data_IF_367396447753
#
_entry.id   IF_367396447753
#
_cell.length_a   1.000
_cell.length_b   1.000
_cell.length_c   1.000
_cell.angle_alpha   90.00
_cell.angle_beta   90.00
_cell.angle_gamma   90.00
#
_symmetry.space_group_name_H-M   'P 1'
#
loop_
_entity.id
_entity.type
_entity.pdbx_description
1 polymer ?
#
# COMPACT_ATOMS: atom_id res chain seq x y z
N UNK A 1 31.64 -2.15 -27.24
CA UNK A 1 32.29 -2.01 -25.93
C UNK A 1 30.87 -1.54 -25.28
N UNK A 2 30.34 -2.52 -24.66
CA UNK A 2 28.52 -2.69 -24.15
C UNK A 2 29.67 -2.06 -22.66
N UNK A 3 28.93 -1.20 -22.06
CA UNK A 3 29.50 -0.58 -20.62
C UNK A 3 28.48 -1.34 -19.69
N UNK A 4 28.56 -2.06 -18.93
CA UNK A 4 28.28 -2.69 -17.71
C UNK A 4 26.77 -1.86 -17.08
N UNK A 5 25.77 -1.76 -17.90
CA UNK A 5 24.98 -1.68 -16.20
C UNK A 5 24.39 -2.22 -15.05
N UNK A 6 25.37 -3.04 -15.01
CA UNK A 6 24.98 -4.19 -13.63
C UNK A 6 25.48 -3.06 -12.22
N UNK A 7 26.19 -1.61 -12.68
CA UNK A 7 27.24 -1.41 -11.23
C UNK A 7 26.05 -0.35 -10.76
N UNK A 8 24.90 0.33 -11.52
CA UNK A 8 24.19 1.47 -11.20
C UNK A 8 22.64 0.38 -10.89
N UNK A 9 22.53 -0.02 -11.30
CA UNK A 9 21.39 -1.06 -10.34
C UNK A 9 21.57 -1.49 -8.83
N UNK A 10 22.93 -1.52 -8.52
CA UNK A 10 23.24 -2.57 -7.40
C UNK A 10 23.17 -1.60 -6.60
N UNK A 11 23.32 -0.01 -6.79
CA UNK A 11 23.36 0.62 -5.63
C UNK A 11 22.34 1.15 -5.45
N UNK A 12 21.39 1.35 -6.09
CA UNK A 12 19.83 1.97 -6.12
C UNK A 12 19.32 1.47 -5.30
N UNK A 13 19.00 0.11 -4.88
CA UNK A 13 18.24 -0.74 -3.89
C UNK A 13 18.91 -0.25 -2.42
N UNK A 14 20.38 -0.36 -2.53
CA UNK A 14 21.11 -0.20 -0.75
C UNK A 14 20.97 1.58 -0.83
N UNK A 15 20.87 2.66 -2.01
CA UNK A 15 20.40 4.03 -1.78
C UNK A 15 19.27 4.12 -1.11
N UNK A 16 18.12 3.18 -1.83
CA UNK A 16 16.71 3.27 -0.96
C UNK A 16 16.48 2.83 0.23
N UNK A 17 17.35 1.85 1.06
CA UNK A 17 17.27 0.94 1.67
C UNK A 17 17.89 2.14 2.68
N UNK A 18 18.94 2.67 2.92
CA UNK A 18 19.66 4.14 3.57
C UNK A 18 18.38 5.16 3.47
N UNK A 19 17.89 5.35 2.32
CA UNK A 19 16.81 6.47 2.51
C UNK A 19 15.80 6.72 3.67
N UNK A 20 15.53 5.55 3.97
CA UNK A 20 14.26 4.62 4.55
C UNK A 20 14.98 4.27 6.06
N UNK A 21 16.56 3.66 6.06
CA UNK A 21 16.98 3.56 7.60
C UNK A 21 16.90 5.16 8.23
N UNK A 22 18.05 6.18 7.37
CA UNK A 22 17.59 7.55 7.70
C UNK A 22 16.59 8.39 7.81
N UNK A 23 14.72 8.05 7.86
CA UNK A 23 14.00 8.55 7.47
C UNK A 23 13.40 8.41 8.87
N UNK A 24 12.55 9.57 9.26
CA UNK A 24 11.92 9.41 10.54
C UNK A 24 10.15 8.68 10.21
N UNK A 25 10.51 7.32 10.49
CA UNK A 25 9.30 6.56 9.68
C UNK A 25 7.81 6.79 10.66
N UNK A 26 6.87 6.96 10.74
CA UNK A 26 5.59 7.27 11.07
C UNK A 26 4.69 5.91 11.78
N UNK A 27 5.10 4.38 10.67
CA UNK A 27 5.07 3.30 11.74
C UNK A 27 6.36 2.84 12.50
N UNK A 28 6.02 3.02 13.82
CA UNK A 28 7.28 2.77 14.36
C UNK A 28 7.74 1.14 14.58
N UNK A 29 7.40 0.00 13.65
CA UNK A 29 7.56 -1.13 13.50
C UNK A 29 8.45 -1.53 12.51
N UNK A 30 8.48 -0.45 11.62
CA UNK A 30 8.96 -0.30 10.60
C UNK A 30 10.86 -0.06 10.77
N UNK A 31 11.19 0.64 11.77
CA UNK A 31 12.35 0.73 11.49
C UNK A 31 13.32 -0.14 12.61
N UNK A 32 12.74 -1.23 13.70
CA UNK A 32 13.36 -2.18 13.70
C UNK A 32 13.93 -3.26 13.17
N UNK A 33 12.38 -3.16 12.04
CA UNK A 33 12.61 -4.41 10.83
C UNK A 33 13.67 -4.32 10.11
N UNK A 34 13.82 -2.69 9.73
CA UNK A 34 15.13 -2.71 8.63
C UNK A 34 16.50 -2.75 9.50
N UNK A 35 16.50 -2.45 10.85
CA UNK A 35 17.88 -2.32 11.58
C UNK A 35 18.22 -4.16 11.57
N UNK A 36 17.76 -4.65 11.64
CA UNK A 36 17.42 -6.58 11.67
C UNK A 36 18.00 -6.95 10.06
N UNK A 37 18.26 -6.05 9.61
CA UNK A 37 18.06 -6.86 7.99
C UNK A 37 19.43 -6.04 7.15
N UNK A 38 20.10 -5.01 8.28
CA UNK A 38 21.76 -4.56 8.01
C UNK A 38 22.61 -5.34 7.81
N UNK A 39 23.18 -5.67 6.47
CA UNK A 39 24.14 -6.06 6.49
C UNK A 39 23.79 -7.71 5.62
N UNK A 40 22.21 -8.29 5.27
CA UNK A 40 21.95 -8.89 4.27
C UNK A 40 21.64 -8.39 3.05
N UNK A 41 22.12 -8.15 2.09
CA UNK A 41 22.02 -8.05 0.65
C UNK A 41 21.11 -8.66 0.07
N UNK A 42 20.53 -9.79 0.53
CA UNK A 42 19.47 -10.73 -0.59
C UNK A 42 18.13 -9.96 0.00
N UNK A 43 18.03 -9.99 1.45
CA UNK A 43 16.85 -9.59 2.01
C UNK A 43 16.75 -7.85 1.63
N UNK A 44 17.81 -6.80 1.98
CA UNK A 44 17.44 -5.51 1.23
C UNK A 44 17.18 -5.81 -0.14
N UNK A 45 17.98 -6.52 -0.75
CA UNK A 45 17.56 -6.64 -2.41
C UNK A 45 16.05 -6.95 -2.84
N UNK A 46 15.35 -7.96 -2.17
CA UNK A 46 14.04 -8.41 -1.95
C UNK A 46 13.13 -7.18 -1.27
N UNK A 47 13.09 -6.21 -0.66
CA UNK A 47 12.25 -5.48 -0.30
C UNK A 47 12.71 -3.79 -0.63
N UNK A 48 13.40 -3.87 -1.84
CA UNK A 48 14.09 -2.36 -2.48
C UNK A 48 14.32 -2.51 -3.74
N UNK A 49 14.50 -3.61 -4.27
CA UNK A 49 15.18 -3.30 -5.86
C UNK A 49 14.08 -3.25 -7.01
N UNK A 50 12.72 -3.62 -6.39
CA UNK A 50 11.28 -3.20 -7.33
C UNK A 50 10.21 -2.45 -6.36
N UNK A 51 9.80 -1.74 -6.28
CA UNK A 51 8.17 -1.44 -6.05
C UNK A 51 7.15 -2.86 -5.83
N UNK A 52 6.44 -2.72 -5.08
CA UNK A 52 5.61 -3.57 -5.32
C UNK A 52 4.25 -3.18 -6.04
N UNK A 53 3.76 -3.90 -7.09
CA UNK A 53 3.48 -3.98 -8.32
C UNK A 53 1.74 -4.60 -8.16
N UNK A 54 0.78 -4.03 -8.88
CA UNK A 54 -0.93 -4.04 -8.91
C UNK A 54 -0.69 -5.88 -9.81
N UNK A 55 -1.42 -6.66 -9.56
CA UNK A 55 -1.81 -7.82 -9.93
C UNK A 55 -3.30 -7.53 -10.48
N UNK A 56 -3.78 -9.09 -11.32
CA UNK A 56 -4.90 -9.07 -11.50
C UNK A 56 -6.30 -8.46 -10.25
N UNK A 57 -5.98 -9.09 -9.14
CA UNK A 57 -6.84 -8.76 -8.02
C UNK A 57 -6.89 -7.38 -6.97
N UNK A 58 -5.84 -6.65 -7.57
CA UNK A 58 -5.16 -5.47 -6.84
C UNK A 58 -3.95 -5.61 -6.20
N UNK A 59 -3.26 -4.60 -5.56
CA UNK A 59 -1.93 -4.26 -4.76
C UNK A 59 -1.85 -5.64 -3.34
N UNK A 60 -1.23 -6.35 -3.47
CA UNK A 60 -1.20 -7.77 -2.45
C UNK A 60 0.22 -7.91 -2.23
N UNK A 61 1.01 -7.72 -1.04
CA UNK A 61 2.64 -7.81 -1.02
C UNK A 61 2.53 -8.60 0.41
N UNK A 62 3.47 -8.92 1.19
CA UNK A 62 3.85 -9.42 2.48
C UNK A 62 3.80 -7.96 3.50
N UNK A 63 3.40 -7.95 4.76
CA UNK A 63 3.96 -6.64 5.47
C UNK A 63 5.34 -6.98 5.97
N UNK A 64 5.46 -5.27 5.93
CA UNK A 64 6.91 -4.93 6.70
C UNK A 64 7.60 -3.72 5.67
N UNK A 65 8.98 -3.33 6.18
CA UNK A 65 9.76 -2.03 5.29
C UNK A 65 10.20 -2.26 4.49
N UNK A 66 9.97 -1.81 3.31
CA UNK A 66 10.60 -1.73 1.84
C UNK A 66 9.22 -0.95 0.99
N UNK A 67 9.61 -0.80 -0.56
CA UNK A 67 9.34 -0.39 -1.49
C UNK A 67 8.31 -2.13 -2.01
N UNK A 68 9.21 -2.62 -1.81
CA UNK A 68 8.27 -4.35 -2.31
C UNK A 68 7.77 -4.69 -1.20
N UNK A 69 6.93 -3.81 -0.05
CA UNK A 69 6.38 -4.36 0.67
C UNK A 69 5.07 -3.69 1.51
N UNK A 70 3.42 -4.35 1.88
CA UNK A 70 2.64 -3.75 2.33
C UNK A 70 2.92 -2.66 3.83
N UNK A 71 2.56 -1.56 3.44
CA UNK A 71 2.87 -0.67 4.93
C UNK A 71 2.10 0.90 4.34
N UNK A 72 2.26 1.67 5.07
CA UNK A 72 1.63 3.16 5.03
C UNK A 72 1.84 3.64 3.86
N UNK A 73 3.15 3.62 3.34
CA UNK A 73 3.59 4.87 2.40
C UNK A 73 3.58 3.80 1.02
N UNK A 74 3.13 2.64 1.10
CA UNK A 74 3.01 1.66 -0.18
C UNK A 74 1.58 1.93 -0.95
N UNK A 75 0.38 1.92 0.46
CA UNK A 75 -0.60 2.25 0.75
C UNK A 75 -1.48 3.73 -0.03
N UNK A 76 -0.72 4.73 0.57
CA UNK A 76 -0.63 6.25 0.51
C UNK A 76 -0.60 6.37 -1.37
N UNK A 77 0.93 5.98 -1.71
CA UNK A 77 1.50 6.05 -2.87
C UNK A 77 0.50 5.13 -3.63
N UNK A 78 -0.53 3.99 -3.93
CA UNK A 78 -1.31 3.19 -4.79
C UNK A 78 -2.83 4.23 -4.55
N UNK A 79 -3.05 4.46 -3.07
CA UNK A 79 -4.01 5.52 -3.19
C UNK A 79 -4.17 6.69 -3.58
N UNK A 80 -3.03 7.74 -3.95
CA UNK A 80 -2.77 8.61 -4.48
C UNK A 80 -2.89 8.53 -5.98
N UNK A 81 -2.66 7.70 -6.51
CA UNK A 81 -2.88 7.00 -7.56
C UNK A 81 -4.52 6.87 -8.20
N UNK A 82 -5.26 5.88 -7.27
CA UNK A 82 -6.42 6.63 -7.38
C UNK A 82 -7.38 7.22 -7.42
N UNK A 83 -6.85 8.21 -6.28
CA UNK A 83 -7.49 9.73 -6.02
C UNK A 83 -7.46 10.44 -7.18
N UNK A 84 -5.56 10.66 -7.83
CA UNK A 84 -5.96 11.30 -9.07
C UNK A 84 -7.13 10.61 -10.22
N UNK A 85 -7.16 9.38 -10.86
CA UNK A 85 -8.03 8.74 -11.66
C UNK A 85 -9.53 9.50 -11.49
N UNK A 86 -9.81 9.53 -9.79
CA UNK A 86 -11.07 9.32 -9.69
C UNK A 86 -11.11 10.65 -9.56
N UNK A 87 -10.58 11.91 -9.96
CA UNK A 87 -10.56 13.22 -9.86
C UNK A 87 -10.84 13.69 -11.52
N UNK A 88 -10.70 12.37 -12.25
CA UNK A 88 -10.59 12.72 -13.69
C UNK A 88 -12.06 11.83 -14.02
N UNK A 89 -13.12 11.24 -13.15
CA UNK A 89 -14.13 10.77 -13.48
C UNK A 89 -15.47 11.64 -12.73
N UNK A 90 -16.21 11.97 -13.64
CA UNK A 90 -17.60 12.19 -13.54
C UNK A 90 -18.01 11.98 -12.34
N UNK A 91 -19.19 12.42 -11.64
CA UNK A 91 -20.03 11.87 -10.49
C UNK A 91 -19.55 12.05 -9.57
N UNK A 92 -19.86 11.38 -8.18
CA UNK A 92 -20.18 11.94 -6.84
C UNK A 92 -18.64 11.91 -6.24
N UNK A 93 -17.82 11.75 -7.11
CA UNK A 93 -16.41 11.82 -6.25
C UNK A 93 -16.03 11.34 -5.12
N UNK A 94 -17.12 10.49 -4.40
CA UNK A 94 -16.90 8.88 -3.63
C UNK A 94 -16.45 7.63 -3.53
N UNK A 95 -15.66 7.39 -2.72
CA UNK A 95 -14.95 6.14 -2.63
C UNK A 95 -15.43 5.59 -0.95
N UNK A 96 -15.66 4.33 -1.38
CA UNK A 96 -16.15 3.42 -0.01
C UNK A 96 -14.92 2.37 0.20
N UNK A 97 -14.96 2.68 1.71
CA UNK A 97 -13.71 1.71 2.11
C UNK A 97 -14.31 0.42 3.08
N UNK A 98 -14.00 -1.00 2.85
CA UNK A 98 -14.20 -1.98 3.71
C UNK A 98 -12.68 -2.38 4.10
N UNK A 99 -12.54 -3.38 4.96
CA UNK A 99 -11.31 -3.94 4.99
C UNK A 99 -11.70 -5.07 6.26
N UNK A 100 -10.68 -6.43 6.74
CA UNK A 100 -10.77 -7.83 7.25
C UNK A 100 -10.21 -7.86 8.44
N UNK A 101 -10.28 -8.40 8.87
CA UNK A 101 -9.45 -8.83 10.19
C UNK A 101 -8.16 -9.17 10.39
N UNK A 102 -7.31 -9.30 8.62
CA UNK A 102 -6.06 -9.39 9.61
C UNK A 102 -5.08 -7.87 9.65
N UNK A 103 -4.13 -8.50 10.47
CA UNK A 103 -2.66 -7.33 10.37
C UNK A 103 -3.01 -6.25 10.04
N UNK A 104 -3.09 -5.15 10.46
CA UNK A 104 -3.07 -3.90 9.95
C UNK A 104 -3.95 -2.87 9.10
N UNK A 105 -5.10 -4.06 8.66
CA UNK A 105 -6.54 -3.67 7.69
C UNK A 105 -7.03 -2.52 8.12
N UNK A 106 -7.61 -2.18 9.37
CA UNK A 106 -8.07 -1.13 9.40
C UNK A 106 -6.91 0.17 9.67
N UNK A 107 -5.37 0.02 9.89
CA UNK A 107 -4.40 0.72 9.64
C UNK A 107 -4.17 1.81 8.53
N UNK A 108 -4.60 0.36 7.29
CA UNK A 108 -4.61 0.23 5.83
C UNK A 108 -5.77 1.28 5.02
N UNK A 109 -6.60 0.70 5.72
CA UNK A 109 -7.94 1.80 5.36
C UNK A 109 -8.12 3.22 6.02
N UNK A 110 -7.70 3.27 7.19
CA UNK A 110 -7.60 4.93 7.19
C UNK A 110 -6.59 5.77 7.12
N UNK A 111 -5.58 5.09 6.33
CA UNK A 111 -4.63 5.42 6.06
C UNK A 111 -4.86 5.77 4.26
N UNK A 112 -5.74 4.83 3.64
CA UNK A 112 -6.57 5.19 2.61
C UNK A 112 -7.64 6.09 2.51
N UNK A 113 -8.23 6.18 3.42
CA UNK A 113 -9.52 7.23 3.44
C UNK A 113 -8.59 8.69 3.98
N UNK A 114 -7.76 9.01 4.52
CA UNK A 114 -6.85 9.95 4.69
C UNK A 114 -6.25 10.63 3.13
N UNK A 115 -6.02 9.65 2.58
CA UNK A 115 -5.29 10.37 1.40
C UNK A 115 -6.19 10.97 0.18
N UNK A 116 -7.47 10.36 0.26
CA UNK A 116 -8.74 10.24 -0.31
C UNK A 116 -9.06 11.30 0.03
N UNK A 117 -9.51 11.92 1.39
CA UNK A 117 -9.80 13.12 2.13
C UNK A 117 -9.15 14.21 1.58
N UNK A 118 -7.48 14.02 1.99
CA UNK A 118 -6.86 15.24 1.61
C UNK A 118 -6.84 15.78 0.00
N UNK A 119 -7.89 14.50 -0.83
CA UNK A 119 -7.21 15.21 -2.34
C UNK A 119 -9.03 15.62 -2.61
N UNK A 120 -10.01 15.90 -1.52
CA UNK A 120 -11.13 16.53 -1.62
C UNK A 120 -12.40 15.20 -1.98
N UNK A 121 -11.61 14.31 -1.88
CA UNK A 121 -12.77 13.11 -1.99
C UNK A 121 -13.35 12.11 -0.94
N UNK A 122 -14.72 12.42 -1.41
CA UNK A 122 -15.31 12.17 -0.35
C UNK A 122 -15.01 10.34 0.24
N UNK A 123 -15.02 10.14 1.66
CA UNK A 123 -15.36 8.49 1.83
C UNK A 123 -15.90 8.51 2.08
N UNK A 124 -16.52 6.87 2.27
CA UNK A 124 -17.14 6.16 3.39
C UNK A 124 -16.70 4.76 3.61
N UNK A 125 -16.02 5.17 4.84
CA UNK A 125 -15.59 3.89 5.27
C UNK A 125 -16.21 3.08 6.41
N UNK A 126 -16.15 1.85 6.77
CA UNK A 126 -17.16 0.99 7.55
C UNK A 126 -16.26 0.92 8.92
N UNK A 127 -16.81 1.20 9.94
CA UNK A 127 -16.88 1.30 11.41
C UNK A 127 -16.35 -0.02 12.14
N UNK A 128 -17.12 -1.01 11.08
CA UNK A 128 -16.64 -2.60 11.68
C UNK A 128 -16.18 -3.44 10.58
N UNK A 129 -15.65 -4.12 10.77
CA UNK A 129 -14.80 -5.46 9.67
C UNK A 129 -16.20 -5.93 8.62
N UNK A 130 -16.44 -5.24 7.44
CA UNK A 130 -17.08 -5.90 7.00
C UNK A 130 -16.53 -6.47 5.66
N UNK A 131 -17.12 -7.61 5.00
CA UNK A 131 -16.71 -8.45 3.47
C UNK A 131 -17.17 -7.89 2.48
N UNK A 132 -16.36 -8.20 1.66
CA UNK A 132 -16.38 -7.74 0.02
C UNK A 132 -17.75 -7.47 -0.58
N UNK A 133 -18.83 -8.51 -0.25
CA UNK A 133 -20.29 -7.94 -0.22
C UNK A 133 -20.93 -6.81 0.19
N UNK A 134 -20.60 -6.64 1.41
CA UNK A 134 -21.16 -5.21 1.97
C UNK A 134 -20.62 -3.88 1.14
N UNK A 135 -18.94 -4.02 0.63
CA UNK A 135 -18.25 -3.06 0.05
C UNK A 135 -18.68 -3.02 -1.18
N UNK A 136 -19.34 -3.82 -1.79
CA UNK A 136 -19.91 -3.99 -3.51
C UNK A 136 -21.12 -3.20 -2.70
N UNK A 137 -22.03 -3.64 -2.04
CA UNK A 137 -22.97 -3.43 -2.24
C UNK A 137 -23.04 -1.52 -1.58
N UNK A 138 -22.38 -0.98 -0.70
CA UNK A 138 -22.14 0.39 -0.54
C UNK A 138 -21.85 1.36 -1.86
N UNK A 139 -20.82 0.83 -2.41
CA UNK A 139 -20.35 1.08 -3.73
C UNK A 139 -21.32 1.54 -4.59
N UNK A 140 -22.59 0.77 -4.73
CA UNK A 140 -24.05 1.33 -5.80
C UNK A 140 -25.05 1.77 -5.09
N UNK A 141 -25.18 1.37 -3.89
CA UNK A 141 -25.85 2.00 -2.87
C UNK A 141 -25.63 3.62 -2.91
N UNK A 142 -24.40 4.23 -2.92
CA UNK A 142 -23.62 5.41 -2.43
C UNK A 142 -23.80 6.20 -3.70
N UNK A 143 -23.54 5.45 -4.74
CA UNK A 143 -23.10 5.82 -6.32
C UNK A 143 -21.82 6.26 -6.47
N UNK A 144 -21.01 5.51 -5.42
CA UNK A 144 -19.09 6.02 -5.62
C UNK A 144 -18.27 5.28 -6.67
N UNK A 145 -17.55 6.45 -6.71
CA UNK A 145 -16.76 5.90 -8.10
C UNK A 145 -15.91 4.86 -8.35
N UNK A 146 -15.24 4.64 -6.78
CA UNK A 146 -14.70 3.46 -6.83
C UNK A 146 -15.09 2.42 -4.94
N UNK A 147 -14.22 1.56 -5.30
CA UNK A 147 -14.32 1.03 -3.41
C UNK A 147 -12.83 0.33 -3.56
N UNK A 148 -12.55 0.23 -2.12
CA UNK A 148 -11.26 -0.28 -1.64
C UNK A 148 -11.57 -1.30 -0.66
N UNK A 149 -11.13 -2.77 -1.02
CA UNK A 149 -11.07 -3.61 0.03
C UNK A 149 -9.56 -4.09 0.35
N UNK A 150 -9.42 -3.58 1.51
CA UNK A 150 -8.26 -4.06 2.45
C UNK A 150 -8.27 -5.16 2.76
N UNK A 151 -7.58 -6.41 2.41
CA UNK A 151 -7.81 -8.09 2.32
C UNK A 151 -6.72 -8.34 1.76
N UNK A 152 -6.39 -9.76 1.93
CA UNK A 152 -5.31 -10.72 1.03
C UNK A 152 -6.35 -12.05 1.11
N UNK A 153 -7.26 -11.18 1.16
CA UNK A 153 -7.91 -13.26 0.74
C UNK A 153 -7.63 -14.44 1.77
N UNK A 154 -7.22 -15.26 1.27
CA UNK A 154 -6.95 -16.67 1.63
C UNK A 154 -5.15 -17.33 1.88
N UNK A 155 -4.50 -15.79 1.46
CA UNK A 155 -2.96 -15.54 1.63
C UNK A 155 -2.50 -15.75 3.20
N UNK A 156 -1.57 -16.27 3.39
CA UNK A 156 -0.89 -16.48 4.77
C UNK A 156 -1.00 -15.42 5.23
N UNK A 157 -1.33 -15.13 6.94
CA UNK A 157 -1.15 -13.96 7.35
C UNK A 157 0.00 -12.77 7.20
N UNK A 158 1.25 -13.56 7.38
CA UNK A 158 1.73 -12.29 6.98
C UNK A 158 1.60 -11.60 5.23
N UNK A 159 0.62 -11.41 5.22
CA UNK A 159 -0.07 -10.95 3.95
C UNK A 159 -0.95 -10.02 3.86
N UNK A 160 -0.71 -8.86 3.42
CA UNK A 160 -2.33 -7.84 3.10
C UNK A 160 -2.27 -7.72 1.58
N UNK A 161 -3.18 -6.83 1.48
CA UNK A 161 -3.30 -6.09 0.13
C UNK A 161 -4.60 -4.99 -0.18
#
# INVERSE_FOLDING_TARGET
>A
MVKNNKGKVCNMYLDEYKRWLAADLEDADLKPELSKIEGNDEEIKDRFAVALKFGTAGLRGVLGAGTNRMNIYVVRQATQGLANWVKTQGGSQTVAISYDSRLKSDVFAKTAAGVLAANGIKVRIYDALMPVPALSFATRYYECNAGIMVTASHNPAKYNG
#
